data_IF_743808244634
#
_entry.id   IF_743808244634
#
_cell.length_a   1.000
_cell.length_b   1.000
_cell.length_c   1.000
_cell.angle_alpha   90.00
_cell.angle_beta   90.00
_cell.angle_gamma   90.00
#
_symmetry.space_group_name_H-M   'P 1'
#
loop_
_entity.id
_entity.type
_entity.pdbx_description
1 polymer ?
#
# COMPACT_ATOMS: atom_id res chain seq x y z
N UNK A 1 53.81 86.12 -10.58
CA UNK A 1 53.75 86.15 -8.97
C UNK A 1 52.09 87.16 -8.70
N UNK A 2 51.77 86.43 -8.06
CA UNK A 2 50.50 87.20 -7.09
C UNK A 2 49.79 86.13 -6.31
N UNK A 3 50.32 86.36 -5.15
CA UNK A 3 49.33 86.22 -3.58
C UNK A 3 48.35 85.09 -3.36
N UNK A 4 48.84 83.66 -3.51
CA UNK A 4 48.39 82.36 -3.13
C UNK A 4 48.99 81.98 -1.65
N UNK A 5 49.97 82.46 -1.42
CA UNK A 5 50.71 82.12 0.38
C UNK A 5 49.70 82.51 1.57
N UNK A 6 49.33 83.52 1.31
CA UNK A 6 48.62 84.62 2.59
C UNK A 6 47.71 83.62 2.69
N UNK A 7 46.28 83.56 2.43
CA UNK A 7 45.52 82.44 2.66
C UNK A 7 45.54 80.96 3.06
N UNK A 8 46.82 80.10 3.04
CA UNK A 8 46.86 78.75 3.75
C UNK A 8 47.53 79.35 5.06
N UNK A 9 48.54 80.27 5.05
CA UNK A 9 49.24 80.43 6.81
C UNK A 9 47.67 80.72 7.73
N UNK A 10 46.90 81.50 7.06
CA UNK A 10 45.38 81.93 8.05
C UNK A 10 44.71 81.21 8.51
N UNK A 11 44.26 79.97 7.42
CA UNK A 11 43.47 78.84 7.20
C UNK A 11 44.10 77.79 8.09
N UNK A 12 45.11 77.55 8.49
CA UNK A 12 46.19 77.23 9.32
C UNK A 12 46.75 77.24 10.53
N UNK A 13 46.66 78.36 10.52
CA UNK A 13 46.60 79.88 11.68
C UNK A 13 45.37 79.09 12.56
N UNK A 14 44.39 79.55 11.89
CA UNK A 14 42.67 79.35 12.29
C UNK A 14 42.43 77.77 12.92
N UNK A 15 42.94 76.93 12.33
CA UNK A 15 42.90 75.61 12.64
C UNK A 15 43.34 75.03 13.80
N UNK A 16 45.05 75.63 13.87
CA UNK A 16 45.34 75.49 14.80
C UNK A 16 44.94 76.08 16.07
N UNK A 17 44.16 77.33 15.86
CA UNK A 17 43.63 77.78 17.15
C UNK A 17 42.67 77.48 17.82
N UNK A 18 41.75 76.53 16.86
CA UNK A 18 40.54 75.76 17.12
C UNK A 18 40.80 74.52 17.83
N UNK A 19 41.88 73.97 17.71
CA UNK A 19 42.77 72.35 18.06
C UNK A 19 43.24 72.65 19.58
N UNK A 20 44.20 74.04 19.56
CA UNK A 20 44.80 73.94 20.52
C UNK A 20 44.37 74.42 21.94
N UNK A 21 43.01 74.38 22.29
CA UNK A 21 42.41 74.47 23.86
C UNK A 21 41.48 73.37 23.94
N UNK A 22 41.50 72.25 23.20
CA UNK A 22 40.97 71.09 23.69
C UNK A 22 41.71 70.36 24.37
N UNK A 23 43.21 69.99 24.69
CA UNK A 23 44.16 69.74 25.89
C UNK A 23 43.85 70.47 27.09
N UNK A 24 42.88 71.59 27.27
CA UNK A 24 42.29 72.01 29.04
C UNK A 24 41.99 70.32 29.60
N UNK A 25 42.94 69.79 30.58
CA UNK A 25 42.42 68.69 31.22
C UNK A 25 40.83 68.19 31.91
N UNK A 26 40.13 69.25 31.46
CA UNK A 26 39.31 69.18 31.77
C UNK A 26 37.83 68.70 30.53
N UNK A 27 38.36 69.29 29.27
CA UNK A 27 37.00 68.50 28.19
C UNK A 27 37.36 67.25 28.14
N UNK A 28 38.68 66.37 27.95
CA UNK A 28 38.68 64.99 28.04
C UNK A 28 37.93 64.17 29.44
N UNK A 29 38.22 64.91 30.39
CA UNK A 29 37.82 64.62 31.81
C UNK A 29 36.18 64.26 31.51
N UNK A 30 35.89 65.43 31.39
CA UNK A 30 34.44 65.38 30.84
C UNK A 30 33.60 64.52 29.90
N UNK A 31 34.77 64.11 28.89
CA UNK A 31 34.29 63.44 28.12
C UNK A 31 34.22 62.00 28.26
N UNK A 32 35.53 61.53 29.24
CA UNK A 32 35.06 60.04 29.83
C UNK A 32 34.28 60.21 30.88
N UNK A 33 33.87 61.05 31.43
CA UNK A 33 33.04 61.11 32.57
C UNK A 33 31.49 61.37 31.93
N UNK A 34 31.25 61.59 30.92
CA UNK A 34 29.67 62.03 30.39
C UNK A 34 29.61 61.07 29.04
N UNK A 35 30.24 60.35 28.57
CA UNK A 35 30.05 58.93 28.13
C UNK A 35 30.26 58.04 28.87
N UNK A 36 29.30 57.78 29.83
CA UNK A 36 29.06 56.89 30.54
C UNK A 36 28.60 55.84 30.61
N UNK A 37 28.07 55.22 29.13
CA UNK A 37 27.55 54.20 28.43
C UNK A 37 28.11 52.78 28.04
N UNK A 38 29.54 52.51 28.67
CA UNK A 38 30.18 51.29 28.70
C UNK A 38 29.47 50.67 29.52
N UNK A 39 28.53 49.71 29.16
CA UNK A 39 28.07 48.56 29.46
C UNK A 39 29.46 47.65 30.11
N UNK A 40 29.48 48.05 31.34
CA UNK A 40 31.17 46.78 31.95
C UNK A 40 30.86 45.65 31.84
N UNK A 41 29.38 45.46 32.48
CA UNK A 41 29.43 43.93 31.97
C UNK A 41 27.77 43.98 31.39
N UNK A 42 27.68 43.15 30.24
CA UNK A 42 26.47 42.59 29.57
C UNK A 42 26.41 41.16 29.97
N UNK A 43 25.10 40.72 30.18
CA UNK A 43 24.62 39.25 30.29
C UNK A 43 24.90 38.30 29.19
N UNK A 44 25.70 37.46 28.54
CA UNK A 44 25.92 36.66 27.57
C UNK A 44 24.92 35.52 28.39
N UNK A 45 24.15 35.32 27.07
CA UNK A 45 23.40 33.62 27.56
C UNK A 45 24.35 32.65 26.78
N UNK A 46 24.52 31.77 26.95
CA UNK A 46 25.55 30.85 26.48
C UNK A 46 24.31 29.40 26.98
N UNK A 47 24.38 28.72 25.70
CA UNK A 47 23.24 27.44 25.63
C UNK A 47 24.47 26.28 25.35
N UNK A 48 24.39 24.94 26.00
CA UNK A 48 25.29 24.00 25.13
C UNK A 48 23.75 22.98 24.95
N UNK A 49 23.84 22.22 23.79
CA UNK A 49 23.22 20.92 24.05
C UNK A 49 23.97 19.67 24.20
N UNK A 50 23.73 18.93 25.07
CA UNK A 50 24.35 17.15 25.14
C UNK A 50 23.90 16.53 24.90
N UNK A 51 23.93 15.78 23.49
CA UNK A 51 23.19 14.45 23.00
C UNK A 51 23.17 13.58 23.86
N UNK A 52 22.73 12.38 23.73
CA UNK A 52 22.68 10.97 24.50
C UNK A 52 23.90 10.22 24.35
N UNK A 53 23.88 9.11 24.35
CA UNK A 53 25.60 8.35 24.18
C UNK A 53 24.62 6.91 23.88
N UNK A 54 23.56 6.53 24.42
CA UNK A 54 22.60 4.89 24.10
C UNK A 54 21.78 4.89 23.20
N UNK A 55 21.57 3.94 22.47
CA UNK A 55 20.88 3.50 21.32
C UNK A 55 19.31 3.26 21.89
N UNK A 56 18.53 3.65 21.23
CA UNK A 56 17.15 3.61 21.23
C UNK A 56 16.42 2.40 21.80
N UNK A 57 16.23 1.24 22.33
CA UNK A 57 15.59 0.05 22.38
C UNK A 57 14.29 0.01 22.12
N UNK A 58 13.54 -1.24 21.59
CA UNK A 58 12.53 -1.83 20.97
C UNK A 58 12.54 -2.80 21.83
N UNK A 59 11.20 -2.11 23.10
CA UNK A 59 10.51 -2.95 24.09
C UNK A 59 9.98 -3.85 23.93
N UNK A 60 8.89 -3.65 23.13
CA UNK A 60 7.74 -3.98 22.23
C UNK A 60 6.93 -3.71 21.27
N UNK A 61 6.07 -4.83 20.47
CA UNK A 61 5.92 -4.92 19.31
C UNK A 61 4.71 -5.32 19.43
N UNK A 62 3.33 -5.00 19.25
CA UNK A 62 1.81 -5.44 19.44
C UNK A 62 0.97 -5.31 18.19
N UNK A 63 0.56 -6.39 17.70
CA UNK A 63 -0.63 -5.98 16.76
C UNK A 63 -2.08 -6.26 17.58
N UNK A 64 -2.61 -5.00 17.40
CA UNK A 64 -4.07 -5.03 17.69
C UNK A 64 -4.91 -5.85 17.40
N UNK A 65 -6.06 -6.57 18.33
CA UNK A 65 -7.45 -7.19 17.55
C UNK A 65 -6.53 -8.72 17.14
N UNK A 66 -5.25 -9.33 17.48
CA UNK A 66 -4.68 -10.08 16.61
C UNK A 66 -4.44 -11.38 17.48
N UNK A 67 -4.26 -12.86 16.87
CA UNK A 67 -3.29 -13.11 15.89
C UNK A 67 -3.88 -13.51 14.85
N UNK A 68 -5.19 -13.31 14.43
CA UNK A 68 -5.70 -13.96 12.55
C UNK A 68 -6.09 -12.85 12.51
N UNK A 69 -6.11 -12.15 11.00
CA UNK A 69 -6.66 -11.71 10.02
C UNK A 69 -7.40 -12.76 9.08
N UNK A 70 -8.55 -11.95 9.01
CA UNK A 70 -9.39 -12.45 8.72
C UNK A 70 -10.05 -11.23 7.08
N UNK A 71 -9.47 -11.33 6.10
CA UNK A 71 -9.52 -10.46 5.00
C UNK A 71 -10.95 -10.08 4.35
N UNK A 72 -11.09 -8.99 3.34
CA UNK A 72 -12.82 -8.47 3.24
C UNK A 72 -12.78 -8.60 1.72
N UNK A 73 -13.04 -9.46 0.85
CA UNK A 73 -13.26 -9.26 -0.95
C UNK A 73 -13.30 -8.15 -1.28
N UNK A 74 -12.40 -7.60 -2.38
CA UNK A 74 -12.07 -6.75 -2.92
C UNK A 74 -11.72 -5.54 -2.29
N UNK A 75 -11.22 -5.00 -0.72
CA UNK A 75 -10.74 -4.87 0.12
C UNK A 75 -9.77 -4.56 1.02
N UNK A 76 -8.91 -3.55 1.23
CA UNK A 76 -8.00 -4.10 2.21
C UNK A 76 -8.43 -3.50 3.41
N UNK A 77 -7.51 -3.87 4.55
CA UNK A 77 -7.97 -4.16 5.54
C UNK A 77 -6.15 -3.56 6.48
N UNK A 78 -6.83 -2.22 6.77
CA UNK A 78 -5.76 -2.17 8.38
C UNK A 78 -5.33 -2.90 9.36
N UNK A 79 -4.15 -2.71 9.57
CA UNK A 79 -3.62 -3.17 10.78
C UNK A 79 -2.94 -2.49 11.55
N UNK A 80 -3.09 -2.64 12.85
CA UNK A 80 -2.66 -1.36 13.95
C UNK A 80 -1.48 -2.15 14.77
N UNK A 81 -0.19 -1.33 14.76
CA UNK A 81 0.55 -2.23 15.62
C UNK A 81 1.07 -1.04 16.29
N UNK A 82 1.13 -1.16 17.41
CA UNK A 82 1.42 -0.50 18.79
C UNK A 82 3.12 -0.85 19.30
N UNK A 83 3.94 0.04 18.96
CA UNK A 83 5.67 -0.23 19.46
C UNK A 83 6.17 0.82 20.49
N UNK A 84 6.45 0.13 21.44
CA UNK A 84 7.22 0.76 22.44
C UNK A 84 8.68 1.21 22.22
N UNK A 85 9.17 2.13 22.35
CA UNK A 85 10.58 2.36 22.19
C UNK A 85 10.95 3.11 23.94
N UNK A 86 12.42 2.29 24.22
CA UNK A 86 12.72 2.59 25.60
C UNK A 86 14.36 3.42 25.00
N UNK A 87 15.08 4.55 25.56
CA UNK A 87 15.97 5.21 25.64
C UNK A 87 16.45 5.06 27.12
N UNK A 88 17.56 4.99 27.77
CA UNK A 88 17.73 5.62 29.00
C UNK A 88 18.50 6.97 28.73
N UNK A 89 18.89 7.52 28.17
CA UNK A 89 18.85 8.88 28.10
C UNK A 89 18.02 9.66 28.22
N UNK A 90 17.01 9.40 27.78
CA UNK A 90 15.50 10.07 28.49
C UNK A 90 14.50 10.12 26.69
N UNK A 91 12.99 10.11 27.35
CA UNK A 91 12.36 9.63 26.42
C UNK A 91 12.10 11.34 25.01
N UNK A 92 12.95 12.13 25.47
CA UNK A 92 12.77 13.38 24.53
C UNK A 92 14.36 13.57 23.36
N UNK A 93 14.91 12.33 23.55
CA UNK A 93 16.33 11.54 22.85
C UNK A 93 15.69 10.63 21.23
N UNK A 94 14.59 10.27 21.96
CA UNK A 94 13.64 9.43 21.04
C UNK A 94 13.38 10.34 19.83
N UNK A 95 13.99 9.67 18.30
CA UNK A 95 13.42 10.74 17.06
C UNK A 95 11.93 10.43 16.77
N UNK A 96 10.92 10.81 16.45
CA UNK A 96 10.02 10.52 16.89
C UNK A 96 9.67 10.05 15.08
N UNK A 97 10.36 11.05 14.38
CA UNK A 97 9.90 10.71 13.07
C UNK A 97 10.75 10.04 12.17
N UNK A 98 11.67 9.17 12.95
CA UNK A 98 12.37 7.97 12.21
C UNK A 98 11.24 6.54 12.60
N UNK A 99 10.19 6.64 13.12
CA UNK A 99 9.79 5.23 14.00
C UNK A 99 8.97 4.55 13.12
N UNK A 100 8.91 2.60 12.55
CA UNK A 100 8.35 2.92 11.33
C UNK A 100 8.26 1.72 11.51
N UNK A 101 7.15 0.72 11.37
CA UNK A 101 6.63 -0.68 10.92
C UNK A 101 6.55 -1.10 9.57
N UNK A 102 7.05 -2.55 9.80
CA UNK A 102 6.39 -3.69 8.62
C UNK A 102 5.86 -5.00 9.01
N UNK A 103 5.10 -5.09 8.11
CA UNK A 103 4.49 -6.48 7.85
C UNK A 103 5.25 -7.09 6.75
N UNK A 104 5.86 -8.27 6.93
CA UNK A 104 6.14 -9.38 5.72
C UNK A 104 6.30 -10.75 5.53
N UNK A 105 6.07 -11.16 4.07
CA UNK A 105 5.71 -12.75 4.04
C UNK A 105 7.46 -13.27 3.78
N UNK A 106 7.71 -14.18 4.17
CA UNK A 106 8.80 -14.72 3.34
C UNK A 106 8.54 -15.79 2.37
N UNK A 107 6.83 -16.47 1.96
CA UNK A 107 6.77 -17.08 0.80
C UNK A 107 6.50 -16.65 -0.10
N UNK A 108 6.39 -15.41 -0.12
CA UNK A 108 6.33 -14.37 -1.66
C UNK A 108 6.83 -13.21 -1.95
N UNK A 109 7.77 -13.07 -0.91
CA UNK A 109 8.71 -11.70 -0.59
C UNK A 109 7.87 -10.53 -0.12
N UNK A 110 6.75 -9.99 -0.12
CA UNK A 110 6.09 -8.92 -0.27
C UNK A 110 6.31 -8.25 1.39
N UNK A 111 6.53 -7.12 1.17
CA UNK A 111 6.51 -6.09 2.19
C UNK A 111 5.91 -5.54 2.29
N UNK A 112 4.92 -5.05 3.30
CA UNK A 112 4.03 -4.02 3.60
C UNK A 112 4.70 -3.20 4.49
N UNK A 113 4.50 -1.44 4.60
CA UNK A 113 5.37 -0.80 5.13
C UNK A 113 4.84 0.44 5.88
N UNK A 114 5.06 0.88 6.80
CA UNK A 114 4.31 2.33 7.44
C UNK A 114 5.91 3.37 8.18
N UNK A 115 5.80 4.33 7.15
CA UNK A 115 6.99 4.82 7.92
C UNK A 115 7.03 6.34 8.45
N UNK A 116 5.78 6.09 9.20
CA UNK A 116 5.29 7.69 9.39
C UNK A 116 4.06 6.93 10.79
N UNK A 117 4.65 6.41 11.78
CA UNK A 117 4.06 5.91 13.28
C UNK A 117 3.96 7.28 13.65
N UNK A 118 2.08 7.04 14.12
CA UNK A 118 2.17 8.62 15.20
C UNK A 118 2.44 7.88 16.61
N UNK A 119 2.99 9.03 16.93
CA UNK A 119 3.17 8.83 18.35
C UNK A 119 1.99 9.33 19.27
N UNK A 120 2.03 8.55 20.31
CA UNK A 120 0.65 8.34 21.28
C UNK A 120 0.92 9.19 22.63
N UNK A 121 1.83 8.82 23.09
CA UNK A 121 2.18 9.75 24.31
C UNK A 121 3.35 8.80 24.64
N UNK A 122 4.22 9.57 25.93
CA UNK A 122 4.96 8.75 26.73
C UNK A 122 4.34 8.11 27.85
N UNK A 123 5.15 7.07 28.27
CA UNK A 123 4.48 6.13 28.96
C UNK A 123 5.52 6.27 30.15
N UNK A 124 6.50 7.14 30.07
CA UNK A 124 7.19 7.80 31.38
C UNK A 124 8.28 8.47 30.88
N UNK A 125 9.76 8.68 31.67
CA UNK A 125 10.68 9.36 31.40
C UNK A 125 11.42 8.86 30.54
N UNK A 126 11.59 7.25 30.01
CA UNK A 126 12.48 6.67 29.11
C UNK A 126 11.62 6.50 28.18
N UNK A 127 10.36 5.68 28.21
CA UNK A 127 9.55 5.51 27.16
C UNK A 127 8.48 5.65 26.55
N UNK A 128 8.42 5.77 25.12
CA UNK A 128 7.22 6.11 24.49
C UNK A 128 6.17 5.38 23.63
N UNK A 129 5.18 4.83 23.03
CA UNK A 129 4.30 4.62 22.52
C UNK A 129 3.72 5.18 21.35
N UNK A 130 4.01 4.28 20.02
CA UNK A 130 3.40 4.90 18.79
C UNK A 130 2.67 4.07 17.94
N UNK A 131 1.69 4.40 17.76
CA UNK A 131 1.35 3.28 16.69
C UNK A 131 1.01 3.24 15.02
N UNK A 132 1.26 2.66 14.60
CA UNK A 132 1.45 2.45 12.51
C UNK A 132 0.46 1.75 12.48
N UNK A 133 -0.20 2.33 11.04
CA UNK A 133 -1.14 1.11 10.44
C UNK A 133 -0.71 0.95 9.16
N UNK A 134 -0.38 -0.44 8.93
CA UNK A 134 -0.48 -0.95 7.50
C UNK A 134 -1.37 -1.84 7.08
N UNK A 135 -1.68 -1.33 6.05
CA UNK A 135 -2.94 -2.00 4.81
C UNK A 135 -2.42 -3.42 4.55
N UNK A 136 -3.45 -4.41 4.59
CA UNK A 136 -3.06 -5.24 3.99
C UNK A 136 -4.00 -5.91 2.74
N UNK A 137 -3.79 -6.14 1.34
CA UNK A 137 -4.64 -6.11 0.26
C UNK A 137 -5.13 -7.73 0.63
N UNK A 138 -6.53 -7.59 0.10
CA UNK A 138 -7.67 -8.65 -0.20
C UNK A 138 -6.54 -10.11 -0.66
N UNK A 139 -5.92 -9.32 -1.63
CA UNK A 139 -4.97 -10.20 -2.54
C UNK A 139 -3.12 -10.62 -2.14
N UNK A 140 -3.02 -9.90 -0.82
CA UNK A 140 -1.62 -10.85 -0.13
C UNK A 140 -2.07 -12.26 0.58
N UNK A 141 -0.78 -12.95 0.21
CA UNK A 141 -1.02 -14.77 0.26
C UNK A 141 -1.39 -14.93 1.87
N UNK A 142 -2.28 -15.76 2.17
CA UNK A 142 -2.32 -16.49 3.01
C UNK A 142 -1.09 -16.59 3.91
N UNK A 143 -1.00 -17.06 5.14
CA UNK A 143 0.20 -17.51 6.36
C UNK A 143 0.66 -16.62 7.11
N UNK A 144 1.66 -16.68 7.46
CA UNK A 144 2.18 -16.46 8.79
C UNK A 144 3.20 -15.27 8.07
N UNK A 145 2.66 -14.09 8.78
CA UNK A 145 3.58 -12.42 8.31
C UNK A 145 4.56 -12.64 9.46
N UNK A 146 5.16 -11.31 8.98
CA UNK A 146 6.50 -11.39 10.29
C UNK A 146 6.18 -9.52 10.41
N UNK A 147 5.95 -9.22 11.50
CA UNK A 147 5.77 -7.92 12.07
C UNK A 147 7.34 -7.31 12.69
N UNK A 148 7.74 -6.73 12.21
CA UNK A 148 8.61 -5.78 12.49
C UNK A 148 8.71 -4.09 12.66
N UNK A 149 9.36 -3.36 13.34
CA UNK A 149 9.57 -2.30 13.89
C UNK A 149 11.22 -2.03 13.59
N UNK A 150 11.29 -0.05 13.55
CA UNK A 150 12.62 0.07 13.87
C UNK A 150 12.44 1.77 14.08
N UNK A 151 13.17 2.55 15.14
CA UNK A 151 13.46 3.23 15.85
C UNK A 151 14.84 4.08 15.74
N UNK A 152 15.07 5.87 15.44
CA UNK A 152 16.68 6.09 16.23
C UNK A 152 16.70 6.74 16.99
N UNK A 153 17.33 6.74 17.77
CA UNK A 153 17.83 7.66 18.93
C UNK A 153 18.26 9.20 17.99
N UNK A 154 18.14 10.38 18.76
CA UNK A 154 18.66 11.73 18.10
C UNK A 154 20.00 11.89 18.53
N UNK A 155 20.48 10.90 19.22
CA UNK A 155 21.88 11.20 19.99
C UNK A 155 23.22 10.70 18.85
N UNK A 156 22.89 9.24 19.15
CA UNK A 156 23.82 8.02 18.41
C UNK A 156 23.18 8.69 17.36
N UNK A 157 22.33 8.21 16.68
CA UNK A 157 21.36 8.32 15.26
C UNK A 157 21.42 6.82 14.63
N UNK A 158 21.52 5.69 15.76
CA UNK A 158 21.55 4.69 15.44
C UNK A 158 20.35 3.81 15.46
N UNK A 159 20.01 3.12 14.53
CA UNK A 159 18.95 2.45 13.81
C UNK A 159 18.53 1.31 14.66
N UNK A 160 17.72 1.35 15.46
CA UNK A 160 17.41 -0.43 15.72
C UNK A 160 15.97 -1.06 15.33
N UNK A 161 16.44 -2.42 15.16
CA UNK A 161 15.54 -3.09 14.73
C UNK A 161 14.83 -4.31 15.47
N UNK A 162 13.75 -4.67 15.53
CA UNK A 162 13.31 -5.86 16.70
C UNK A 162 12.08 -6.54 15.08
N UNK A 163 11.68 -7.90 15.61
CA UNK A 163 10.48 -8.43 15.07
C UNK A 163 10.00 -8.56 16.36
N UNK A 164 8.42 -8.49 16.18
CA UNK A 164 7.27 -9.09 17.30
C UNK A 164 7.48 -10.55 17.34
N UNK A 165 7.35 -11.06 18.71
CA UNK A 165 7.53 -12.48 19.48
C UNK A 165 5.79 -12.93 18.36
N UNK A 166 5.11 -12.55 18.48
CA UNK A 166 3.93 -13.09 17.94
C UNK A 166 3.72 -12.96 16.76
N UNK A 167 3.53 -13.82 16.06
CA UNK A 167 3.31 -14.00 14.06
C UNK A 167 1.71 -13.45 13.69
N UNK A 168 1.59 -12.66 13.16
CA UNK A 168 0.40 -12.43 12.11
C UNK A 168 0.00 -13.35 10.88
N UNK A 169 -1.41 -14.12 11.29
CA UNK A 169 -1.84 -15.26 10.16
C UNK A 169 -2.83 -14.53 9.67
N UNK A 170 -2.73 -14.78 8.28
CA UNK A 170 -3.72 -14.19 7.35
C UNK A 170 -4.39 -15.30 6.80
N UNK A 171 -5.62 -15.54 6.78
CA UNK A 171 -6.40 -16.37 6.82
C UNK A 171 -6.63 -16.35 4.96
N UNK A 172 -6.89 -17.61 4.69
CA UNK A 172 -7.62 -17.66 3.05
C UNK A 172 -8.84 -17.36 3.04
N UNK A 173 -9.04 -16.47 2.09
CA UNK A 173 -9.60 -15.45 1.65
C UNK A 173 -10.32 -16.30 0.12
N UNK A 174 -11.27 -17.07 -0.19
CA UNK A 174 -12.31 -17.49 -1.60
C UNK A 174 -12.69 -16.73 -1.95
N UNK A 175 -13.19 -16.13 -2.76
CA UNK A 175 -14.02 -15.00 -3.38
C UNK A 175 -13.62 -14.70 -4.61
N UNK A 176 -14.52 -15.05 -5.55
CA UNK A 176 -14.49 -14.39 -7.67
C UNK A 176 -15.54 -13.87 -7.33
N UNK A 177 -15.58 -13.04 -8.35
CA UNK A 177 -16.96 -12.26 -9.32
C UNK A 177 -16.37 -12.37 -10.68
N UNK A 178 -17.57 -12.56 -11.32
CA UNK A 178 -17.45 -13.25 -13.03
C UNK A 178 -18.74 -12.05 -13.84
N UNK A 179 -18.06 -11.92 -14.61
CA UNK A 179 -18.98 -10.69 -15.61
C UNK A 179 -18.21 -10.89 -17.08
N UNK A 180 -19.80 -11.18 -17.96
CA UNK A 180 -21.16 -10.64 -17.73
C UNK A 180 -21.74 -12.00 -17.26
N UNK A 181 -23.03 -12.31 -16.58
CA UNK A 181 -23.94 -12.78 -16.00
C UNK A 181 -24.73 -13.48 -17.08
N UNK A 182 -24.35 -13.11 -17.93
CA UNK A 182 -25.10 -13.84 -19.04
C UNK A 182 -24.47 -14.10 -20.44
N UNK A 183 -24.50 -15.40 -20.71
CA UNK A 183 -24.02 -15.93 -21.85
C UNK A 183 -24.75 -16.22 -22.81
N UNK A 184 -24.78 -15.85 -24.02
CA UNK A 184 -25.55 -15.75 -25.61
C UNK A 184 -25.04 -16.14 -26.64
N UNK A 185 -25.74 -16.77 -27.45
CA UNK A 185 -25.19 -17.34 -29.01
C UNK A 185 -26.26 -16.56 -29.13
N UNK A 186 -25.74 -15.61 -30.76
CA UNK A 186 -26.94 -15.16 -31.80
C UNK A 186 -27.29 -15.89 -32.57
N UNK A 187 -26.61 -17.02 -33.12
CA UNK A 187 -27.48 -17.74 -34.21
C UNK A 187 -26.76 -19.41 -33.67
N UNK A 188 -27.51 -19.91 -33.70
CA UNK A 188 -27.28 -21.11 -33.53
C UNK A 188 -27.83 -22.51 -34.48
N UNK A 189 -27.51 -23.00 -35.57
CA UNK A 189 -27.70 -23.54 -36.45
C UNK A 189 -28.34 -25.12 -36.48
N UNK A 190 -29.25 -25.86 -36.06
CA UNK A 190 -29.13 -27.27 -35.43
C UNK A 190 -28.18 -27.76 -36.48
N UNK A 191 -27.70 -29.09 -36.15
CA UNK A 191 -26.34 -29.73 -36.89
C UNK A 191 -25.55 -29.41 -37.38
N UNK A 192 -25.25 -27.51 -37.02
CA UNK A 192 -24.41 -27.02 -37.03
C UNK A 192 -23.07 -27.51 -36.22
N UNK A 193 -22.02 -27.01 -36.48
CA UNK A 193 -20.50 -26.90 -35.88
C UNK A 193 -19.77 -26.50 -35.53
N UNK A 194 -18.93 -26.00 -34.57
CA UNK A 194 -18.34 -25.22 -33.79
C UNK A 194 -18.79 -23.61 -33.24
N UNK A 195 -20.24 -23.58 -32.65
CA UNK A 195 -21.08 -22.53 -32.40
C UNK A 195 -20.79 -21.55 -31.25
N UNK A 196 -20.00 -20.89 -31.27
CA UNK A 196 -19.04 -20.06 -30.54
C UNK A 196 -19.97 -18.92 -29.82
N UNK A 197 -20.16 -18.86 -28.29
CA UNK A 197 -20.73 -17.66 -27.52
C UNK A 197 -20.49 -16.35 -28.52
N UNK A 198 -21.28 -15.21 -27.99
CA UNK A 198 -21.08 -13.93 -28.47
C UNK A 198 -19.87 -13.03 -27.08
N UNK A 199 -19.93 -13.38 -26.43
CA UNK A 199 -19.66 -13.14 -25.50
C UNK A 199 -18.71 -13.90 -24.31
N UNK A 200 -17.46 -13.72 -24.21
CA UNK A 200 -16.54 -14.90 -22.91
C UNK A 200 -17.29 -14.02 -21.51
N UNK A 201 -16.79 -14.87 -20.44
CA UNK A 201 -17.00 -14.62 -19.05
C UNK A 201 -15.45 -14.13 -18.60
N UNK A 202 -15.24 -13.09 -17.81
CA UNK A 202 -14.47 -12.81 -16.95
C UNK A 202 -14.38 -13.44 -15.87
N UNK A 203 -13.47 -13.86 -15.29
CA UNK A 203 -13.27 -14.36 -13.69
C UNK A 203 -12.68 -13.30 -13.16
N UNK A 204 -12.85 -12.91 -11.98
CA UNK A 204 -12.05 -11.93 -11.09
C UNK A 204 -11.66 -12.72 -10.04
N UNK A 205 -10.40 -13.15 -9.60
CA UNK A 205 -10.38 -13.46 -8.58
C UNK A 205 -10.11 -12.04 -7.33
N UNK A 206 -11.21 -11.74 -5.96
CA UNK A 206 -11.61 -11.06 -5.40
C UNK A 206 -11.07 -11.68 -4.14
N UNK A 207 -10.30 -12.56 -4.11
CA UNK A 207 -9.51 -12.93 -2.80
C UNK A 207 -7.97 -13.71 -2.88
N UNK A 208 -7.45 -14.04 -2.06
CA UNK A 208 -5.72 -14.03 -1.89
C UNK A 208 -5.60 -16.19 -1.96
N UNK A 209 -6.96 -16.69 -2.47
CA UNK A 209 -6.42 -18.37 -2.63
C UNK A 209 -6.26 -18.25 -4.44
N UNK A 210 -5.03 -18.89 -4.96
CA UNK A 210 -4.77 -19.51 -6.00
C UNK A 210 -5.36 -20.75 -6.27
N UNK A 211 -6.50 -21.14 -7.05
CA UNK A 211 -6.67 -22.29 -7.81
C UNK A 211 -6.85 -22.14 -9.59
N UNK A 212 -7.14 -23.59 -9.75
CA UNK A 212 -7.78 -23.53 -11.41
C UNK A 212 -9.61 -23.30 -11.39
N UNK A 213 -9.74 -22.93 -12.20
CA UNK A 213 -11.71 -22.42 -12.70
C UNK A 213 -12.31 -23.74 -12.82
N UNK A 214 -13.74 -24.41 -11.92
CA UNK A 214 -14.30 -25.33 -12.60
C UNK A 214 -16.30 -24.71 -12.48
N UNK A 215 -16.42 -24.89 -14.11
CA UNK A 215 -17.76 -25.13 -14.72
C UNK A 215 -18.43 -26.01 -14.12
N UNK A 216 -20.03 -25.96 -13.23
CA UNK A 216 -20.94 -27.08 -13.20
C UNK A 216 -21.72 -26.55 -14.13
N UNK A 217 -22.45 -27.26 -15.21
CA UNK A 217 -23.40 -26.87 -17.09
C UNK A 217 -24.25 -28.01 -15.90
N UNK A 218 -25.46 -27.51 -16.43
CA UNK A 218 -26.40 -28.31 -16.60
C UNK A 218 -27.22 -27.96 -17.77
N UNK A 219 -27.95 -29.15 -17.82
CA UNK A 219 -28.94 -28.86 -19.70
C UNK A 219 -29.69 -28.07 -19.70
N UNK A 220 -30.18 -27.12 -21.02
CA UNK A 220 -30.35 -26.18 -21.16
C UNK A 220 -31.96 -26.67 -21.68
N UNK A 221 -33.03 -26.03 -21.52
CA UNK A 221 -34.43 -26.21 -22.24
C UNK A 221 -35.14 -25.31 -22.88
N UNK A 222 -36.03 -26.43 -23.93
CA UNK A 222 -36.72 -25.37 -24.81
C UNK A 222 -37.70 -24.50 -23.74
N UNK A 223 -37.86 -22.96 -24.27
CA UNK A 223 -38.70 -22.33 -23.74
C UNK A 223 -40.50 -22.87 -23.90
N UNK A 224 -40.85 -22.67 -24.83
CA UNK A 224 -42.23 -23.50 -25.60
C UNK A 224 -42.17 -24.47 -25.87
N UNK A 225 -41.29 -25.60 -25.89
CA UNK A 225 -41.57 -27.10 -25.92
C UNK A 225 -40.67 -27.21 -25.20
N UNK A 226 -40.45 -27.42 -23.96
CA UNK A 226 -40.39 -27.92 -22.45
C UNK A 226 -39.56 -28.77 -22.21
N UNK A 227 -40.27 -30.29 -22.79
CA UNK A 227 -39.90 -31.44 -23.33
C UNK A 227 -38.70 -31.45 -24.20
N UNK A 228 -38.24 -30.67 -24.92
CA UNK A 228 -36.81 -30.58 -25.40
C UNK A 228 -35.90 -29.75 -24.91
N UNK A 229 -34.77 -30.30 -25.16
CA UNK A 229 -33.45 -30.16 -23.98
C UNK A 229 -32.33 -30.23 -25.24
N UNK A 230 -31.37 -29.11 -24.86
CA UNK A 230 -30.02 -28.93 -25.33
C UNK A 230 -29.31 -30.11 -23.67
N UNK A 231 -28.21 -30.91 -24.35
CA UNK A 231 -27.47 -31.78 -23.43
C UNK A 231 -26.20 -30.76 -23.21
N UNK A 232 -25.85 -30.58 -21.56
CA UNK A 232 -24.54 -29.88 -21.21
C UNK A 232 -23.47 -30.64 -21.88
N UNK A 233 -23.49 -31.53 -21.97
CA UNK A 233 -22.19 -32.33 -22.74
C UNK A 233 -22.09 -32.48 -23.84
N UNK A 234 -23.11 -31.46 -24.38
CA UNK A 234 -22.59 -30.95 -26.04
C UNK A 234 -21.99 -29.24 -26.07
N UNK A 235 -21.45 -28.86 -24.63
CA UNK A 235 -20.97 -27.54 -24.07
C UNK A 235 -19.23 -27.80 -24.08
N UNK A 236 -18.45 -26.79 -24.35
CA UNK A 236 -17.21 -26.82 -23.65
C UNK A 236 -17.01 -25.41 -23.15
N UNK A 237 -16.19 -25.31 -22.55
CA UNK A 237 -15.71 -24.35 -21.81
C UNK A 237 -13.74 -24.45 -21.87
N UNK A 238 -13.47 -23.11 -22.45
CA UNK A 238 -12.18 -22.91 -22.28
C UNK A 238 -11.35 -21.56 -22.17
N UNK A 239 -9.89 -21.92 -22.18
CA UNK A 239 -9.60 -20.35 -21.79
C UNK A 239 -9.09 -19.54 -23.50
N UNK A 240 -8.70 -20.11 -24.23
CA UNK A 240 -8.56 -19.55 -25.70
C UNK A 240 -9.19 -20.14 -26.64
N UNK A 241 -9.00 -21.30 -26.39
CA UNK A 241 -9.77 -22.36 -27.76
C UNK A 241 -10.55 -23.19 -27.31
N UNK A 242 -12.22 -22.18 -27.32
CA UNK A 242 -12.94 -22.54 -26.83
C UNK A 242 -14.07 -23.94 -27.38
N UNK A 243 -13.60 -24.65 -28.72
CA UNK A 243 -14.17 -25.31 -29.75
C UNK A 243 -13.16 -26.74 -30.04
N UNK A 244 -11.90 -26.03 -29.17
CA UNK A 244 -10.72 -26.96 -29.32
C UNK A 244 -10.68 -28.17 -28.60
N UNK A 245 -11.50 -29.23 -29.12
CA UNK A 245 -11.52 -30.91 -27.84
C UNK A 245 -10.55 -31.55 -28.07
N UNK A 246 -8.98 -31.33 -28.77
CA UNK A 246 -7.87 -32.17 -28.67
C UNK A 246 -7.25 -31.95 -26.90
N UNK A 247 -7.97 -31.80 -25.99
CA UNK A 247 -7.97 -31.91 -24.46
C UNK A 247 -7.05 -31.12 -24.21
N UNK A 248 -6.60 -30.16 -25.00
CA UNK A 248 -5.62 -28.87 -24.47
C UNK A 248 -6.19 -27.93 -23.79
N UNK A 249 -7.00 -27.45 -24.25
CA UNK A 249 -7.63 -25.87 -24.61
C UNK A 249 -8.78 -25.61 -24.16
N UNK A 250 -9.49 -26.37 -24.15
CA UNK A 250 -10.83 -26.92 -23.66
C UNK A 250 -11.45 -28.01 -23.12
N UNK A 251 -12.62 -27.84 -22.50
CA UNK A 251 -13.03 -29.35 -21.79
C UNK A 251 -14.80 -29.14 -21.55
N UNK A 252 -15.01 -30.70 -22.29
CA UNK A 252 -16.67 -30.83 -22.47
C UNK A 252 -17.09 -30.80 -21.05
N UNK A 253 -18.40 -30.21 -20.64
CA UNK A 253 -19.30 -29.75 -19.33
C UNK A 253 -20.06 -31.54 -19.34
N UNK A 254 -19.87 -31.64 -17.95
CA UNK A 254 -21.11 -33.05 -17.54
C UNK A 254 -21.74 -32.54 -16.56
N UNK A 255 -23.21 -32.81 -17.01
CA UNK A 255 -24.58 -32.51 -16.24
C UNK A 255 -24.51 -32.42 -14.75
N UNK A 256 -24.21 -31.20 -14.20
CA UNK A 256 -24.27 -31.32 -12.62
C UNK A 256 -23.35 -31.69 -11.97
N UNK A 257 -21.94 -31.85 -13.07
CA UNK A 257 -20.43 -32.58 -12.06
C UNK A 257 -19.74 -31.03 -12.41
N UNK A 258 -18.69 -30.75 -11.51
CA UNK A 258 -17.82 -29.56 -11.78
C UNK A 258 -16.72 -30.05 -12.40
N UNK A 259 -16.09 -29.41 -13.91
CA UNK A 259 -15.48 -29.86 -14.80
C UNK A 259 -14.21 -28.55 -14.37
N UNK A 260 -13.10 -28.95 -14.41
CA UNK A 260 -12.19 -27.79 -14.49
C UNK A 260 -11.76 -27.36 -15.93
N UNK A 261 -11.97 -26.34 -16.00
CA UNK A 261 -11.44 -25.64 -17.27
C UNK A 261 -10.15 -25.34 -17.68
N UNK A 262 -9.41 -26.22 -18.61
CA UNK A 262 -7.85 -26.48 -18.78
C UNK A 262 -7.28 -25.23 -19.10
N UNK A 263 -5.97 -25.10 -18.71
CA UNK A 263 -5.18 -23.51 -18.65
C UNK A 263 -6.14 -22.44 -18.07
N UNK A 264 -6.82 -22.57 -16.96
CA UNK A 264 -7.38 -21.84 -16.58
C UNK A 264 -6.92 -21.64 -15.09
N UNK A 265 -6.70 -19.92 -14.66
CA UNK A 265 -5.74 -20.10 -13.04
C UNK A 265 -6.38 -18.45 -12.41
N UNK A 266 -6.88 -19.36 -11.47
CA UNK A 266 -7.57 -17.54 -10.76
C UNK A 266 -7.16 -17.59 -9.46
N UNK A 267 -5.26 -17.03 -10.34
CA UNK A 267 -4.35 -16.49 -9.48
C UNK A 267 -5.32 -15.29 -8.65
N UNK A 268 -4.31 -14.74 -7.51
CA UNK A 268 -4.60 -13.78 -6.63
C UNK A 268 -4.30 -12.29 -6.99
N UNK A 269 -4.40 -11.31 -7.41
CA UNK A 269 -4.30 -10.29 -7.88
C UNK A 269 -4.61 -9.05 -8.03
N UNK A 270 -3.99 -7.74 -7.87
CA UNK A 270 -4.73 -6.51 -8.11
C UNK A 270 -5.60 -6.49 -9.36
N UNK A 271 -6.50 -6.14 -9.09
CA UNK A 271 -7.43 -5.86 -10.01
C UNK A 271 -7.62 -4.57 -10.50
N UNK A 272 -6.97 -3.65 -9.62
CA UNK A 272 -7.40 -2.12 -9.86
C UNK A 272 -6.10 -2.19 -11.22
N UNK A 273 -5.20 -2.40 -11.03
CA UNK A 273 -3.81 -2.19 -11.95
C UNK A 273 -4.56 -2.42 -13.63
N UNK A 274 -4.90 -2.97 -13.59
CA UNK A 274 -5.43 -3.44 -15.76
C UNK A 274 -4.64 -4.13 -16.29
N UNK A 275 -4.18 -5.22 -16.21
CA UNK A 275 -3.33 -6.51 -16.75
C UNK A 275 -3.75 -7.55 -16.92
N UNK A 276 -4.87 -8.17 -16.62
CA UNK A 276 -5.07 -9.68 -16.29
C UNK A 276 -4.41 -9.95 -14.60
N UNK A 277 -4.03 -9.24 -13.69
CA UNK A 277 -3.44 -9.53 -13.31
C UNK A 277 -5.08 -9.75 -11.70
N UNK A 278 -5.04 -11.43 -11.98
CA UNK A 278 -5.91 -11.99 -10.86
C UNK A 278 -7.45 -11.77 -11.85
N UNK A 279 -7.17 -11.94 -12.83
CA UNK A 279 -8.34 -12.03 -13.90
C UNK A 279 -8.15 -13.34 -14.95
N UNK A 280 -9.07 -14.30 -15.62
CA UNK A 280 -9.31 -15.14 -16.28
C UNK A 280 -10.38 -15.30 -17.45
N UNK A 281 -9.94 -15.18 -17.99
CA UNK A 281 -11.55 -15.41 -19.73
C UNK A 281 -11.95 -17.03 -19.72
N UNK A 282 -13.16 -16.95 -19.74
CA UNK A 282 -13.64 -18.57 -19.80
C UNK A 282 -14.41 -18.31 -21.31
N UNK A 283 -14.55 -19.30 -22.32
CA UNK A 283 -14.67 -19.13 -23.31
C UNK A 283 -15.93 -20.24 -23.64
N UNK A 284 -17.00 -20.07 -24.39
CA UNK A 284 -17.74 -20.74 -24.37
C UNK A 284 -17.86 -20.99 -25.61
N UNK A 285 -18.56 -22.66 -26.16
CA UNK A 285 -18.58 -23.29 -27.61
C UNK A 285 -19.58 -24.43 -27.67
N UNK A 286 -20.32 -24.39 -28.55
CA UNK A 286 -20.96 -26.04 -28.68
C UNK A 286 -20.35 -26.31 -29.83
N UNK A 287 -19.78 -27.54 -29.96
CA UNK A 287 -18.66 -28.31 -30.95
C UNK A 287 -19.60 -28.76 -31.85
N UNK A 288 -20.70 -29.33 -31.63
CA UNK A 288 -21.77 -30.26 -32.20
C UNK A 288 -23.16 -29.51 -31.52
N UNK A 289 -23.92 -29.36 -32.80
CA UNK A 289 -25.49 -28.68 -31.92
C UNK A 289 -26.22 -29.81 -32.97
N UNK A 290 -26.70 -29.96 -31.91
CA UNK A 290 -28.15 -31.22 -32.20
C UNK A 290 -29.08 -30.30 -32.40
N UNK A 291 -29.86 -31.40 -33.08
CA UNK A 291 -30.98 -31.73 -34.09
C UNK A 291 -32.07 -31.48 -33.15
N UNK A 292 -32.59 -30.32 -32.65
CA UNK A 292 -33.91 -29.63 -32.30
C UNK A 292 -34.70 -28.96 -32.70
N UNK A 293 -35.61 -28.18 -31.88
CA UNK A 293 -36.30 -27.79 -32.77
C UNK A 293 -36.54 -26.15 -32.58
N UNK A 294 -36.54 -25.25 -33.47
CA UNK A 294 -35.87 -23.57 -33.03
C UNK A 294 -36.87 -23.05 -32.28
N UNK A 295 -36.14 -22.83 -31.11
CA UNK A 295 -37.04 -22.36 -29.96
C UNK A 295 -35.50 -21.71 -29.12
N UNK A 296 -36.06 -20.76 -28.47
CA UNK A 296 -34.91 -20.44 -27.52
C UNK A 296 -34.90 -21.65 -26.37
N UNK A 297 -33.58 -21.94 -26.02
CA UNK A 297 -33.21 -23.00 -24.54
C UNK A 297 -31.81 -21.90 -24.10
N UNK A 298 -32.84 -22.23 -22.77
CA UNK A 298 -32.06 -21.28 -21.11
C UNK A 298 -31.86 -22.32 -20.39
N UNK A 299 -31.58 -21.90 -19.11
CA UNK A 299 -31.25 -21.99 -17.61
C UNK A 299 -32.29 -22.28 -17.04
N UNK A 300 -33.85 -20.78 -17.87
CA UNK A 300 -34.89 -20.46 -16.87
C UNK A 300 -35.56 -21.41 -15.88
N UNK A 301 -35.61 -21.94 -16.06
CA UNK A 301 -36.15 -23.49 -15.36
C UNK A 301 -35.29 -24.36 -14.63
N UNK A 302 -34.51 -24.42 -14.63
CA UNK A 302 -33.20 -25.87 -14.15
C UNK A 302 -32.01 -24.87 -13.53
N UNK A 303 -31.42 -23.61 -13.43
CA UNK A 303 -31.16 -23.04 -12.25
C UNK A 303 -29.50 -22.00 -13.07
N UNK A 304 -28.98 -21.73 -12.87
CA UNK A 304 -27.64 -21.07 -13.69
C UNK A 304 -26.67 -22.10 -13.34
N UNK A 305 -26.26 -21.94 -14.78
CA UNK A 305 -24.60 -22.46 -14.74
C UNK A 305 -23.78 -22.23 -13.82
N UNK A 306 -22.60 -22.91 -12.74
CA UNK A 306 -22.02 -22.29 -11.49
C UNK A 306 -20.62 -22.15 -11.93
N UNK A 307 -19.81 -21.03 -11.60
CA UNK A 307 -18.60 -21.06 -12.04
C UNK A 307 -17.96 -20.69 -10.43
N UNK A 308 -17.16 -21.70 -10.01
CA UNK A 308 -15.98 -21.92 -8.77
C UNK A 308 -15.18 -22.00 -9.02
N UNK A 309 -13.70 -22.10 -7.81
CA UNK A 309 -12.64 -22.43 -7.87
C UNK A 309 -12.13 -24.02 -7.54
#
# INVERSE_FOLDING_TARGET
MKKKGEKIFILIGIILMIIIPLTSAGFIDWFKKTITGQATNLPTNVSVTISGTNDVIIESIRVVGYPDITLIEGQGKDITINVVLNDTDGVNDINDSSVQANISNTADGITRSNTSCVHLGDLDAQRANYSCVISMWYWDIQGVWNVSASGEDLGTKVRTHNISETNLSLGILKALTINPLLITWVTVNPGGTNAKASNETFVNNTGNYNSTINVTGINIYGETITTESINVSNFTAGSTNECDITGVTASYLINNTAVTVNNTFANRGNLSIGSGTGQEKIFWCIPNVPYVSSQTYSTNSSGGWIIAY
#
